data_IF_257816135234
#
_entry.id   IF_257816135234
#
_cell.length_a   1.000
_cell.length_b   1.000
_cell.length_c   1.000
_cell.angle_alpha   90.00
_cell.angle_beta   90.00
_cell.angle_gamma   90.00
#
_symmetry.space_group_name_H-M   'P 1'
#
loop_
_entity.id
_entity.type
_entity.pdbx_description
1 polymer ?
#
# COMPACT_ATOMS: atom_id res chain seq x y z
N UNK A 1 -0.57 8.21 17.20
CA UNK A 1 0.23 6.97 17.26
C UNK A 1 0.30 6.42 15.43
N UNK A 2 1.28 5.94 14.95
CA UNK A 2 0.93 5.21 13.64
C UNK A 2 0.93 3.66 14.35
N UNK A 3 -0.37 3.28 12.81
CA UNK A 3 -0.96 2.02 13.26
C UNK A 3 -0.83 1.48 11.99
N UNK A 4 -0.64 -0.12 11.80
CA UNK A 4 -0.44 -0.94 10.49
C UNK A 4 -1.21 -1.76 10.79
N UNK A 5 -2.31 -2.11 9.67
CA UNK A 5 -3.04 -3.08 9.70
C UNK A 5 -2.54 -3.49 8.72
N UNK A 6 -2.32 -5.50 9.36
CA UNK A 6 -2.02 -6.34 8.10
C UNK A 6 -3.11 -6.71 7.89
N UNK A 7 -3.22 -7.35 6.01
CA UNK A 7 -4.65 -8.00 5.49
C UNK A 7 -4.09 -8.51 4.93
N UNK A 8 -5.46 -9.67 4.53
CA UNK A 8 -5.26 -11.10 3.83
C UNK A 8 -5.37 -10.58 2.28
N UNK A 9 -4.60 -10.67 1.62
CA UNK A 9 -4.45 -10.77 0.37
C UNK A 9 -5.28 -12.05 -0.05
N UNK A 10 -6.71 -11.86 -0.57
CA UNK A 10 -7.62 -13.06 -0.90
C UNK A 10 -7.34 -13.28 -2.72
N UNK A 11 -6.84 -12.60 -3.49
CA UNK A 11 -6.44 -13.36 -4.79
C UNK A 11 -5.06 -14.19 -4.95
N UNK A 12 -4.62 -14.40 -3.34
CA UNK A 12 -3.63 -15.62 -3.41
C UNK A 12 -2.25 -15.70 -4.56
N UNK A 13 -2.12 -14.39 -4.66
CA UNK A 13 -1.54 -14.13 -5.60
C UNK A 13 0.04 -13.46 -5.83
N UNK A 14 0.95 -14.21 -6.28
CA UNK A 14 2.55 -13.25 -6.00
C UNK A 14 2.79 -12.38 -6.62
N UNK A 15 1.62 -11.76 -7.49
CA UNK A 15 1.63 -11.19 -8.60
C UNK A 15 0.70 -9.80 -8.82
N UNK A 16 -0.36 -9.89 -8.37
CA UNK A 16 -1.58 -9.05 -7.84
C UNK A 16 -2.24 -9.25 -6.34
N UNK A 17 -2.72 -8.37 -5.96
CA UNK A 17 -3.54 -8.01 -4.51
C UNK A 17 -4.98 -8.08 -4.36
N UNK A 18 -5.93 -8.56 -3.82
CA UNK A 18 -6.68 -7.57 -3.23
C UNK A 18 -6.57 -8.35 -1.40
N UNK A 19 -7.10 -6.77 -1.29
CA UNK A 19 -7.69 -6.75 0.29
C UNK A 19 -8.39 -6.89 0.79
N UNK A 20 -8.92 -8.31 1.78
CA UNK A 20 -9.86 -8.53 2.33
C UNK A 20 -11.32 -7.73 2.83
N UNK A 21 -12.31 -7.37 1.89
CA UNK A 21 -13.29 -6.68 2.58
C UNK A 21 -13.37 -6.70 4.00
N UNK A 22 -13.54 -7.65 5.00
CA UNK A 22 -13.47 -7.53 6.34
C UNK A 22 -12.09 -7.19 7.24
N UNK A 23 -11.16 -7.76 6.16
CA UNK A 23 -10.03 -6.50 7.30
C UNK A 23 -9.62 -5.23 6.89
N UNK A 24 -10.53 -4.80 5.36
CA UNK A 24 -10.56 -3.55 5.36
C UNK A 24 -11.77 -2.72 6.35
N UNK A 25 -13.03 -3.11 6.33
CA UNK A 25 -14.09 -2.37 7.44
C UNK A 25 -13.84 -2.37 9.22
N UNK A 26 -12.76 -3.63 9.24
CA UNK A 26 -12.31 -3.52 10.89
C UNK A 26 -11.03 -2.47 10.52
N UNK A 27 -10.22 -2.21 9.36
CA UNK A 27 -8.77 -1.27 9.94
C UNK A 27 -9.89 0.08 9.25
N UNK A 28 -10.64 0.41 9.07
CA UNK A 28 -11.48 1.72 8.88
C UNK A 28 -12.06 1.96 9.86
N UNK A 29 -13.26 1.01 10.73
CA UNK A 29 -13.16 1.28 12.06
C UNK A 29 -12.47 1.26 13.34
N UNK A 30 -11.45 0.44 13.32
CA UNK A 30 -10.28 0.91 14.64
C UNK A 30 -9.60 2.15 14.39
N UNK A 31 -9.64 2.91 12.73
CA UNK A 31 -9.31 4.11 12.70
C UNK A 31 -10.25 5.42 13.54
N UNK A 32 -11.22 5.25 12.68
CA UNK A 32 -13.12 5.80 13.62
C UNK A 32 -12.70 6.22 14.88
N UNK A 33 -12.76 4.94 15.41
CA UNK A 33 -12.98 4.62 16.71
C UNK A 33 -11.64 5.66 17.53
N UNK A 34 -10.77 5.96 17.27
CA UNK A 34 -9.45 6.43 17.46
C UNK A 34 -9.52 8.22 17.07
N UNK A 35 -10.26 8.06 15.91
CA UNK A 35 -9.99 9.82 15.49
C UNK A 35 -8.89 9.66 13.80
N UNK A 36 -8.83 8.35 13.53
CA UNK A 36 -7.45 8.40 13.20
C UNK A 36 -8.23 8.30 11.63
N UNK A 37 -7.33 8.74 10.29
CA UNK A 37 -7.97 8.39 8.79
C UNK A 37 -6.52 6.97 8.70
N UNK A 38 -7.28 6.21 7.35
CA UNK A 38 -6.27 5.62 7.05
C UNK A 38 -5.59 6.37 5.70
N UNK A 39 -4.58 6.86 5.65
CA UNK A 39 -3.81 7.10 4.87
C UNK A 39 -3.11 7.01 3.89
N UNK A 40 -2.90 5.67 3.53
CA UNK A 40 -2.48 4.57 2.87
C UNK A 40 -2.11 2.99 2.97
N UNK A 41 -1.21 2.80 1.65
CA UNK A 41 -1.59 0.85 1.68
C UNK A 41 -0.21 0.68 1.97
N UNK A 42 0.58 -0.54 2.09
CA UNK A 42 1.65 -0.92 1.71
C UNK A 42 1.39 -2.48 1.17
N UNK A 43 2.12 -2.79 -0.03
CA UNK A 43 2.33 -3.70 -0.57
C UNK A 43 3.73 -4.18 -1.05
N UNK A 44 3.53 -5.73 -1.06
CA UNK A 44 5.40 -6.23 -1.84
C UNK A 44 4.95 -6.45 -2.99
N UNK A 45 6.41 -6.35 -3.86
CA UNK A 45 6.84 -6.94 -4.81
C UNK A 45 7.54 -7.86 -4.92
N UNK A 46 7.33 -9.41 -5.11
CA UNK A 46 8.30 -10.48 -4.80
C UNK A 46 9.22 -10.66 -5.95
N UNK A 47 9.01 -9.72 -6.79
CA UNK A 47 10.23 -10.37 -7.73
C UNK A 47 10.20 -9.02 -9.10
N UNK A 48 9.99 -7.91 -8.09
CA UNK A 48 10.13 -6.38 -9.23
C UNK A 48 10.42 -5.42 -8.64
N UNK A 49 10.88 -4.49 -9.26
CA UNK A 49 11.41 -3.09 -8.39
C UNK A 49 9.71 -2.80 -7.83
N UNK A 50 10.36 -1.57 -7.27
CA UNK A 50 8.93 -0.99 -6.10
C UNK A 50 8.46 0.18 -6.36
N UNK A 51 7.94 -0.06 -7.64
CA UNK A 51 7.65 0.56 -8.65
C UNK A 51 6.42 0.58 -8.99
N UNK A 52 5.16 1.71 -8.75
CA UNK A 52 3.74 1.34 -9.08
C UNK A 52 3.64 0.17 -10.78
N UNK A 53 2.95 -0.45 -10.77
CA UNK A 53 2.31 -1.43 -12.07
C UNK A 53 1.37 -0.91 -12.57
N UNK A 54 1.05 -0.98 -13.98
CA UNK A 54 -0.53 -0.58 -14.70
C UNK A 54 -1.55 -0.86 -13.65
N UNK A 55 -1.54 -1.92 -13.01
CA UNK A 55 -1.93 -2.73 -12.26
C UNK A 55 -2.51 -1.77 -10.78
N UNK A 56 -1.43 -1.73 -10.35
CA UNK A 56 -1.47 -0.90 -8.99
C UNK A 56 -2.10 0.62 -9.45
N UNK A 57 -1.42 1.22 -10.46
CA UNK A 57 -2.21 2.74 -10.70
C UNK A 57 -3.50 2.18 -10.88
N UNK A 58 -4.45 0.97 -11.52
CA UNK A 58 -5.65 0.96 -11.95
C UNK A 58 -6.35 0.64 -10.35
N UNK A 59 -5.63 0.10 -9.36
CA UNK A 59 -6.20 -0.02 -7.94
C UNK A 59 -6.22 0.66 -7.21
N UNK A 60 -6.05 1.74 -7.33
CA UNK A 60 -5.40 3.00 -6.45
C UNK A 60 -6.90 3.76 -6.54
N UNK A 61 -7.50 3.69 -5.40
CA UNK A 61 -8.82 4.29 -5.17
C UNK A 61 -8.71 5.84 -4.59
N UNK A 62 -7.65 6.22 -4.10
CA UNK A 62 -7.78 7.31 -3.58
C UNK A 62 -6.58 8.58 -3.67
N UNK A 63 -6.49 9.73 -4.13
CA UNK A 63 -5.36 10.16 -4.47
C UNK A 63 -4.56 10.87 -3.34
N UNK A 64 -5.00 11.05 -2.30
CA UNK A 64 -4.93 11.52 -0.89
C UNK A 64 -3.86 10.40 -0.46
N UNK A 65 -3.83 9.05 -0.77
CA UNK A 65 -3.20 8.13 -0.13
C UNK A 65 -1.65 7.73 -0.39
N UNK A 66 -0.71 7.38 0.70
CA UNK A 66 0.58 7.44 0.29
C UNK A 66 0.73 5.59 -0.38
N UNK A 67 1.09 5.33 -1.32
CA UNK A 67 1.55 3.94 -2.19
C UNK A 67 2.46 3.14 -1.44
N UNK A 68 2.91 2.45 -0.85
CA UNK A 68 4.00 2.19 -0.36
C UNK A 68 4.62 0.88 -0.85
N UNK A 69 5.31 0.85 -1.36
CA UNK A 69 6.19 -0.71 -1.94
C UNK A 69 7.07 -0.78 -1.51
N UNK A 70 7.15 -2.39 -1.38
CA UNK A 70 8.23 -3.46 -0.51
C UNK A 70 8.82 -3.76 -1.46
N UNK A 71 9.78 -3.98 -2.11
CA UNK A 71 10.73 -4.68 -3.15
C UNK A 71 11.17 -5.60 -2.21
N UNK A 72 10.92 -6.94 -3.02
CA UNK A 72 11.45 -8.58 -2.43
C UNK A 72 12.35 -9.12 -3.16
N UNK A 73 12.84 -8.45 -4.55
CA UNK A 73 13.26 -9.19 -5.34
C UNK A 73 14.97 -9.27 -5.36
N UNK A 74 15.48 -8.80 -4.04
CA UNK A 74 16.69 -8.79 -4.02
C UNK A 74 16.80 -9.60 -2.59
N UNK A 75 17.57 -9.88 -2.22
CA UNK A 75 18.01 -10.32 -0.78
C UNK A 75 17.57 -9.24 0.62
N UNK A 76 17.96 -8.17 0.06
CA UNK A 76 17.92 -7.08 1.09
C UNK A 76 16.19 -6.33 0.50
N UNK A 77 15.26 -6.41 1.37
CA UNK A 77 13.84 -5.30 0.82
C UNK A 77 14.18 -4.01 0.48
N UNK A 78 13.89 -3.61 -0.65
CA UNK A 78 13.76 -2.19 -1.19
C UNK A 78 12.34 -1.59 -1.48
N UNK A 79 12.23 -0.48 -0.06
CA UNK A 79 10.80 0.35 0.15
C UNK A 79 11.29 1.93 -0.63
N UNK A 80 9.80 1.99 -1.67
CA UNK A 80 9.87 3.57 -1.96
C UNK A 80 8.29 3.87 -1.79
N UNK A 81 8.46 5.62 -1.54
CA UNK A 81 6.86 5.77 -1.57
C UNK A 81 6.08 6.46 -2.87
N UNK A 82 5.01 6.72 -2.92
CA UNK A 82 4.21 7.00 -4.16
C UNK A 82 3.05 7.93 -3.94
N UNK A 83 2.54 8.92 -4.47
CA UNK A 83 1.42 9.51 -4.71
C UNK A 83 1.15 9.45 -5.98
N UNK A 84 -0.53 8.67 -6.48
CA UNK A 84 -1.01 8.46 -7.61
C UNK A 84 -1.89 9.41 -7.73
N UNK A 85 -2.04 9.93 -8.65
CA UNK A 85 -3.11 11.25 -8.53
C UNK A 85 -3.34 11.32 -10.08
N UNK A 86 -4.80 11.50 -10.89
CA UNK A 86 -5.08 11.18 -11.88
C UNK A 86 -4.20 10.22 -12.79
N UNK A 87 -3.72 9.18 -12.44
CA UNK A 87 -2.73 8.14 -13.05
C UNK A 87 -1.44 8.49 -13.32
N UNK A 88 -1.12 9.75 -12.52
CA UNK A 88 0.95 10.17 -12.06
C UNK A 88 0.90 9.80 -11.41
N UNK A 89 2.18 9.03 -11.36
CA UNK A 89 3.12 8.64 -10.36
C UNK A 89 4.03 9.53 -9.86
N UNK A 90 4.30 9.91 -8.93
CA UNK A 90 5.35 11.08 -8.25
C UNK A 90 5.67 10.49 -6.80
N UNK A 91 7.15 10.40 -6.88
CA UNK A 91 7.75 9.53 -5.78
C UNK A 91 7.99 10.49 -4.65
N UNK A 92 7.73 9.99 -3.32
CA UNK A 92 8.05 10.76 -1.90
C UNK A 92 9.09 9.95 -1.67
N UNK A 93 9.89 10.84 -0.53
CA UNK A 93 10.88 10.36 0.19
C UNK A 93 10.73 10.04 1.35
N UNK A 94 11.58 8.45 1.85
CA UNK A 94 10.91 8.36 3.05
C UNK A 94 11.97 8.79 4.20
N UNK A 95 11.38 8.94 5.47
CA UNK A 95 12.35 9.03 6.46
C UNK A 95 11.84 8.02 7.54
N UNK A 96 12.74 7.59 8.21
CA UNK A 96 12.58 6.53 9.49
C UNK A 96 13.02 7.19 10.57
N UNK A 97 12.08 7.98 11.95
CA UNK A 97 12.26 8.47 12.52
C UNK A 97 11.78 7.68 14.26
#
# INVERSE_FOLDING_TARGET
AAVYYPCHNTAKSARVYTIDPKDHLLSERDADDQGFELNGVVHSHTHSEPYPSPTDVAAAPDPSWHYVIVSLKTGDPEVRSYRIIDGEIISEPISVV
#
